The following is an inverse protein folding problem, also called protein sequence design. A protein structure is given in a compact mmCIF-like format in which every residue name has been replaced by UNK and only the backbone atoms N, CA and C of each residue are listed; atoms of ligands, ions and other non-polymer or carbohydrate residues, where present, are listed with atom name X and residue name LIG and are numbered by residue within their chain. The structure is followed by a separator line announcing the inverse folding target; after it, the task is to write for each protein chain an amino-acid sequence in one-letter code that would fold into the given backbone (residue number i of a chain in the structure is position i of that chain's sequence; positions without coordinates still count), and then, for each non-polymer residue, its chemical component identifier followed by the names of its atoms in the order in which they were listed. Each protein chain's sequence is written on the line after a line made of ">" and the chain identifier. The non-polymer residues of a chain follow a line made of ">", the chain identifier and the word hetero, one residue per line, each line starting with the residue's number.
data_IF_824467085081
#
_entry.id   IF_824467085081
#
_cell.length_a   1.000
_cell.length_b   1.000
_cell.length_c   1.000
_cell.angle_alpha   90.00
_cell.angle_beta   90.00
_cell.angle_gamma   90.00
#
_symmetry.space_group_name_H-M   'P 1'
#
loop_
_entity.id
_entity.type
_entity.pdbx_description
1 polymer ?
#
# COMPACT_ATOMS: atom_id res chain seq x y z
N UNK A 1 61.27 54.64 -17.04
CA UNK A 1 60.50 55.19 -18.18
C UNK A 1 60.49 54.52 -19.04
N UNK A 2 59.84 53.43 -19.92
CA UNK A 2 58.94 53.88 -20.76
C UNK A 2 59.63 53.37 -22.26
N UNK A 3 58.79 52.15 -22.19
CA UNK A 3 57.69 52.12 -23.53
C UNK A 3 58.12 51.13 -24.44
N UNK A 4 56.12 50.49 -24.73
CA UNK A 4 56.52 49.67 -25.84
C UNK A 4 57.19 48.38 -26.13
N UNK A 5 56.44 46.88 -26.43
CA UNK A 5 55.53 46.52 -27.02
C UNK A 5 55.68 46.17 -28.75
N UNK A 6 54.98 44.96 -29.03
CA UNK A 6 54.99 43.80 -29.86
C UNK A 6 55.53 42.89 -30.20
N UNK A 7 55.00 41.49 -30.50
CA UNK A 7 54.48 40.37 -30.80
C UNK A 7 54.40 39.28 -30.99
N UNK A 8 53.36 38.43 -30.68
CA UNK A 8 53.43 36.97 -31.78
C UNK A 8 54.86 35.99 -32.03
N UNK A 9 54.33 34.71 -31.59
CA UNK A 9 53.92 33.93 -32.43
C UNK A 9 53.69 31.93 -31.96
N UNK A 10 52.70 31.25 -31.44
CA UNK A 10 51.95 30.02 -31.38
C UNK A 10 53.09 29.07 -30.72
N UNK A 11 52.05 28.31 -30.48
CA UNK A 11 52.59 26.49 -29.82
C UNK A 11 51.19 26.26 -29.17
N UNK A 12 50.61 24.87 -29.84
CA UNK A 12 49.91 24.50 -29.72
C UNK A 12 49.83 23.06 -28.64
N UNK A 13 48.51 22.70 -28.08
CA UNK A 13 48.05 21.41 -28.10
C UNK A 13 48.17 20.38 -26.68
N UNK A 14 47.52 20.20 -26.18
CA UNK A 14 47.82 19.09 -25.29
C UNK A 14 46.31 18.86 -23.85
N UNK A 15 45.54 18.36 -24.63
CA UNK A 15 44.61 17.39 -23.79
C UNK A 15 43.51 17.25 -22.67
N UNK A 16 42.48 18.04 -22.68
CA UNK A 16 41.73 18.12 -21.42
C UNK A 16 40.84 16.54 -21.33
N UNK A 17 41.08 16.33 -20.45
CA UNK A 17 39.92 14.96 -19.53
C UNK A 17 39.35 15.45 -19.26
N UNK A 18 37.95 15.73 -19.86
CA UNK A 18 36.51 15.93 -19.73
C UNK A 18 35.99 14.99 -19.54
N UNK A 19 36.20 14.25 -18.22
CA UNK A 19 35.19 12.65 -18.11
C UNK A 19 33.77 13.79 -17.81
N UNK A 20 33.19 13.02 -18.58
CA UNK A 20 31.43 13.23 -18.98
C UNK A 20 31.01 12.57 -17.88
N UNK A 21 30.61 13.07 -16.32
CA UNK A 21 29.75 12.49 -15.92
C UNK A 21 28.27 12.56 -16.27
N UNK A 22 28.07 11.39 -17.38
CA UNK A 22 26.55 11.18 -17.47
C UNK A 22 26.05 10.82 -15.77
N UNK A 23 25.68 11.66 -15.78
CA UNK A 23 24.35 11.75 -14.11
C UNK A 23 23.10 11.29 -15.67
N UNK A 24 22.46 9.98 -15.23
CA UNK A 24 21.52 9.03 -15.26
C UNK A 24 20.31 9.88 -14.86
N UNK A 25 19.94 10.58 -15.91
CA UNK A 25 18.43 11.49 -15.64
C UNK A 25 17.54 9.92 -15.24
N UNK A 26 16.65 9.59 -13.97
CA UNK A 26 15.93 9.27 -14.32
C UNK A 26 14.67 9.91 -14.77
N UNK A 27 13.55 9.44 -15.93
CA UNK A 27 12.46 10.17 -16.69
C UNK A 27 11.40 10.14 -15.48
N UNK A 28 10.39 10.87 -15.74
CA UNK A 28 9.03 10.97 -14.94
C UNK A 28 8.36 10.92 -15.54
N UNK A 29 7.54 9.55 -15.90
CA UNK A 29 6.03 9.45 -16.76
C UNK A 29 5.11 10.36 -15.38
N UNK A 30 4.48 11.26 -16.29
CA UNK A 30 3.38 12.07 -15.50
C UNK A 30 2.14 11.54 -16.84
N UNK A 31 0.95 11.87 -15.62
CA UNK A 31 -0.80 11.26 -16.28
C UNK A 31 -1.44 12.07 -15.49
N UNK A 32 -2.54 11.31 -16.03
CA UNK A 32 -3.90 11.22 -15.59
C UNK A 32 -4.55 10.07 -15.81
N UNK A 33 -5.21 9.41 -14.57
CA UNK A 33 -6.05 8.12 -14.81
C UNK A 33 -7.51 8.55 -14.90
N UNK A 34 -8.40 8.37 -15.81
CA UNK A 34 -9.59 8.55 -16.01
C UNK A 34 -10.55 7.90 -16.53
N UNK A 35 -11.83 7.89 -16.16
CA UNK A 35 -13.36 7.13 -16.50
C UNK A 35 -13.64 7.10 -18.32
N UNK A 36 -13.15 5.58 -18.94
CA UNK A 36 -13.11 6.13 -20.73
C UNK A 36 -13.94 6.60 -20.99
N UNK A 37 -15.29 6.23 -20.54
CA UNK A 37 -16.67 6.85 -21.32
C UNK A 37 -16.94 8.13 -20.45
N UNK A 38 -17.09 8.78 -19.05
CA UNK A 38 -17.54 9.87 -18.58
C UNK A 38 -15.95 11.10 -19.02
N UNK A 39 -15.08 10.37 -18.95
CA UNK A 39 -13.87 11.10 -19.09
C UNK A 39 -13.55 12.16 -17.90
N UNK A 40 -14.02 11.66 -16.32
CA UNK A 40 -14.02 12.35 -15.27
C UNK A 40 -12.59 11.06 -14.53
N UNK A 41 -11.98 12.38 -14.24
CA UNK A 41 -10.55 11.33 -13.13
C UNK A 41 -10.90 10.23 -12.47
N UNK A 42 -10.60 9.48 -12.28
CA UNK A 42 -10.11 7.85 -11.59
C UNK A 42 -9.35 8.57 -10.46
N UNK A 43 -9.97 8.85 -9.16
CA UNK A 43 -9.18 9.24 -8.19
C UNK A 43 -8.95 7.87 -7.35
N UNK A 44 -7.18 7.93 -6.87
CA UNK A 44 -6.58 7.05 -6.35
C UNK A 44 -6.41 6.00 -7.01
N UNK A 45 -6.37 6.02 -8.22
CA UNK A 45 -6.04 4.72 -9.21
C UNK A 45 -4.34 4.40 -8.84
N UNK A 46 -3.85 3.24 -9.07
CA UNK A 46 -2.73 2.52 -9.15
C UNK A 46 -2.48 2.34 -10.29
N UNK A 47 -0.88 3.03 -10.94
CA UNK A 47 -0.27 3.03 -12.08
C UNK A 47 0.66 2.21 -12.16
N UNK A 48 1.24 1.19 -12.40
CA UNK A 48 2.22 0.50 -12.20
C UNK A 48 3.14 -0.33 -13.42
N UNK A 49 4.19 -0.85 -13.26
CA UNK A 49 4.88 -2.00 -13.80
C UNK A 49 5.73 -3.40 -13.60
N UNK A 50 4.86 -3.35 -13.10
CA UNK A 50 4.70 -5.22 -12.68
C UNK A 50 5.98 -5.71 -12.34
N UNK A 51 6.67 -5.73 -13.39
CA UNK A 51 7.97 -6.63 -13.99
C UNK A 51 9.10 -5.73 -13.61
N UNK A 52 9.05 -4.77 -12.79
CA UNK A 52 9.88 -3.60 -12.28
C UNK A 52 9.78 -3.32 -11.29
N UNK A 53 8.85 -3.86 -10.74
CA UNK A 53 8.35 -3.60 -9.41
C UNK A 53 8.09 -1.90 -9.12
N UNK A 54 7.57 -1.31 -9.78
CA UNK A 54 7.40 -0.04 -9.74
C UNK A 54 5.80 0.25 -9.75
N UNK A 55 5.49 1.68 -8.89
CA UNK A 55 4.23 1.82 -9.67
C UNK A 55 4.06 3.34 -8.81
N UNK A 56 3.04 3.97 -8.46
CA UNK A 56 2.21 5.02 -8.40
C UNK A 56 1.07 4.88 -8.03
N UNK A 57 0.38 5.86 -6.81
CA UNK A 57 -0.87 5.79 -6.50
C UNK A 57 -1.54 7.21 -7.00
N UNK A 58 -2.33 7.53 -8.25
CA UNK A 58 -2.60 8.68 -8.40
C UNK A 58 -3.47 9.31 -7.15
N UNK A 59 -3.51 10.72 -6.98
CA UNK A 59 -4.36 11.96 -6.60
C UNK A 59 -5.83 11.21 -6.46
N UNK A 60 -6.41 12.85 -5.59
CA UNK A 60 -7.45 12.48 -6.12
C UNK A 60 -8.28 13.50 -7.63
N UNK A 61 -7.38 14.42 -7.77
CA UNK A 61 -7.38 14.23 -9.34
C UNK A 61 -7.19 13.32 -10.08
N UNK A 62 -6.99 12.32 -9.83
CA UNK A 62 -6.46 11.60 -10.79
C UNK A 62 -5.08 11.26 -11.18
N UNK A 63 -4.06 11.97 -11.17
CA UNK A 63 -2.93 12.87 -11.36
C UNK A 63 -1.89 11.72 -11.08
N UNK A 64 -1.01 11.23 -11.63
CA UNK A 64 0.70 10.62 -11.17
C UNK A 64 1.59 11.14 -12.14
N UNK A 65 2.37 10.79 -10.99
CA UNK A 65 3.83 10.91 -11.59
C UNK A 65 4.65 10.00 -11.27
N UNK A 66 5.22 8.30 -11.90
CA UNK A 66 5.57 7.91 -12.10
C UNK A 66 7.30 7.88 -12.50
N UNK A 67 8.24 7.18 -11.64
CA UNK A 67 9.86 7.60 -12.07
C UNK A 67 10.24 6.19 -12.66
N UNK A 68 10.92 6.27 -14.24
CA UNK A 68 11.34 5.41 -14.85
C UNK A 68 12.28 5.31 -14.92
N UNK A 69 12.93 4.42 -15.39
CA UNK A 69 14.35 4.19 -14.99
C UNK A 69 14.71 4.16 -16.59
N UNK A 70 16.39 4.62 -16.94
CA UNK A 70 16.95 5.27 -17.98
C UNK A 70 16.57 3.73 -19.45
N UNK A 71 16.21 2.57 -19.13
CA UNK A 71 15.90 1.57 -19.66
C UNK A 71 14.50 0.88 -20.22
N UNK A 72 13.53 0.59 -20.34
CA UNK A 72 13.12 0.20 -20.00
C UNK A 72 12.73 -0.90 -21.49
N UNK A 73 12.63 -2.69 -20.86
CA UNK A 73 12.37 -3.87 -21.48
C UNK A 73 11.29 -3.20 -22.19
N UNK A 74 11.57 -3.59 -23.77
CA UNK A 74 10.04 -4.48 -24.32
C UNK A 74 8.70 -5.37 -23.92
N UNK A 75 9.50 -5.83 -22.88
CA UNK A 75 8.32 -6.67 -21.97
C UNK A 75 7.53 -5.78 -20.98
N UNK A 76 7.96 -4.95 -20.90
CA UNK A 76 7.70 -3.57 -19.71
C UNK A 76 6.17 -3.44 -20.56
N UNK A 77 4.93 -3.02 -19.20
CA UNK A 77 3.59 -3.01 -19.50
C UNK A 77 3.75 -1.83 -18.01
N UNK A 78 2.60 -0.97 -18.86
CA UNK A 78 2.09 -0.28 -17.53
C UNK A 78 0.53 -0.61 -17.12
N UNK A 79 0.18 -1.21 -16.19
CA UNK A 79 -1.22 -1.28 -15.31
C UNK A 79 -1.82 -0.39 -14.65
N UNK A 80 -2.90 -0.14 -15.14
CA UNK A 80 -3.76 0.85 -14.37
C UNK A 80 -5.01 0.14 -14.10
N UNK A 81 -5.35 0.32 -12.54
CA UNK A 81 -5.93 -0.22 -11.65
C UNK A 81 -6.84 0.60 -10.87
N UNK A 82 -8.15 0.66 -10.52
CA UNK A 82 -8.61 1.54 -9.30
C UNK A 82 -10.40 0.65 -9.43
N UNK A 83 -10.39 1.04 -8.43
CA UNK A 83 -11.97 0.75 -7.94
C UNK A 83 -13.52 0.84 -8.69
N UNK A 84 -14.43 -0.36 -9.03
CA UNK A 84 -15.40 -0.01 -9.77
C UNK A 84 -14.64 -0.05 -11.29
N UNK A 85 -13.75 -0.22 -11.68
CA UNK A 85 -13.29 -0.22 -13.15
C UNK A 85 -12.35 -1.15 -13.26
N UNK A 86 -12.33 -1.90 -14.66
CA UNK A 86 -11.41 -2.86 -15.08
C UNK A 86 -10.05 -2.76 -15.02
N UNK A 87 -9.07 -3.80 -14.70
CA UNK A 87 -7.30 -3.33 -14.49
C UNK A 87 -7.72 -3.76 -16.28
N UNK A 88 -6.30 -2.04 -16.66
CA UNK A 88 -6.46 -2.68 -17.93
C UNK A 88 -5.03 -2.46 -18.13
N UNK A 89 -3.87 -2.96 -19.18
CA UNK A 89 -2.46 -3.12 -19.64
C UNK A 89 -2.42 -1.73 -20.81
N UNK A 90 -1.27 -1.54 -20.69
CA UNK A 90 -1.27 -0.31 -21.79
C UNK A 90 0.50 -0.31 -21.66
N UNK A 91 1.18 0.01 -23.33
CA UNK A 91 2.29 0.12 -23.64
C UNK A 91 2.81 1.18 -22.83
N UNK A 92 4.09 1.13 -22.43
CA UNK A 92 4.46 2.64 -21.65
C UNK A 92 5.08 2.98 -22.58
N UNK A 93 3.73 4.59 -22.20
CA UNK A 93 3.91 5.94 -23.14
C UNK A 93 4.81 6.54 -23.37
N UNK A 94 5.59 6.80 -24.64
CA UNK A 94 6.98 7.35 -25.13
C UNK A 94 6.75 8.93 -24.92
N UNK A 95 5.45 9.59 -24.01
CA UNK A 95 5.41 11.08 -24.11
C UNK A 95 4.31 10.60 -23.22
N UNK A 96 5.03 12.17 -22.46
CA UNK A 96 4.49 13.03 -21.22
C UNK A 96 3.54 14.14 -21.11
N UNK A 97 2.55 14.80 -20.71
CA UNK A 97 1.59 14.08 -19.79
C UNK A 97 0.98 13.14 -20.42
N UNK A 98 0.47 11.58 -19.77
CA UNK A 98 -0.29 10.86 -20.97
C UNK A 98 -1.93 10.50 -20.34
N UNK A 99 -2.80 9.53 -20.97
CA UNK A 99 -4.00 9.85 -20.03
C UNK A 99 -3.87 8.14 -20.56
N UNK A 100 -4.29 7.59 -19.32
CA UNK A 100 -4.45 6.51 -19.42
C UNK A 100 -6.24 6.18 -18.83
N UNK A 101 -6.69 5.23 -19.25
CA UNK A 101 -8.83 5.29 -19.84
C UNK A 101 -9.31 4.09 -19.11
N UNK A 102 -9.82 4.09 -17.78
CA UNK A 102 -10.37 2.65 -17.45
C UNK A 102 -11.70 2.52 -17.68
N UNK A 103 -12.29 1.35 -18.04
CA UNK A 103 -13.39 1.03 -18.21
C UNK A 103 -14.32 0.55 -16.99
N UNK A 104 -15.82 1.26 -16.62
CA UNK A 104 -16.54 1.02 -15.11
C UNK A 104 -16.70 -0.32 -15.02
N UNK A 105 -16.52 -1.16 -13.98
CA UNK A 105 -16.72 -2.35 -13.80
C UNK A 105 -18.46 -2.11 -13.20
N UNK A 106 -19.35 -2.44 -14.11
CA UNK A 106 -20.68 -2.55 -13.63
C UNK A 106 -21.09 -3.77 -12.80
N UNK A 107 -20.29 -3.87 -11.84
CA UNK A 107 -20.85 -4.86 -10.79
C UNK A 107 -22.21 -4.58 -10.32
N UNK A 108 -23.23 -4.90 -11.08
CA UNK A 108 -24.77 -4.74 -10.09
C UNK A 108 -24.67 -5.13 -8.81
N UNK A 109 -24.79 -4.87 -7.67
CA UNK A 109 -24.70 -5.59 -6.54
C UNK A 109 -25.94 -6.03 -6.37
N UNK A 110 -25.83 -7.73 -6.25
CA UNK A 110 -27.78 -8.54 -6.47
C UNK A 110 -28.65 -7.94 -5.28
N UNK A 111 -29.54 -8.12 -5.45
CA UNK A 111 -30.96 -7.14 -4.36
C UNK A 111 -30.67 -8.00 -2.97
N UNK A 112 -30.54 -7.19 -2.11
CA UNK A 112 -30.40 -7.66 -0.96
C UNK A 112 -31.59 -8.47 -0.35
N UNK A 113 -31.20 -10.03 -0.19
CA UNK A 113 -32.80 -10.35 0.79
C UNK A 113 -32.63 -10.50 1.94
N UNK A 114 -33.54 -9.45 2.80
CA UNK A 114 -33.47 -9.19 4.01
C UNK A 114 -34.18 -10.39 4.69
N UNK A 115 -33.42 -10.98 5.33
CA UNK A 115 -33.98 -12.51 6.06
C UNK A 115 -33.85 -12.03 7.64
N UNK A 116 -34.48 -12.52 8.64
CA UNK A 116 -34.40 -12.19 10.44
C UNK A 116 -32.72 -12.88 10.74
N UNK A 117 -32.01 -11.87 10.80
CA UNK A 117 -30.49 -12.18 11.23
C UNK A 117 -30.85 -13.04 12.47
N UNK A 118 -29.67 -14.25 12.11
CA UNK A 118 -29.16 -14.60 13.14
C UNK A 118 -28.24 -14.17 14.04
N UNK A 119 -27.92 -14.77 15.50
CA UNK A 119 -26.48 -14.24 16.14
C UNK A 119 -26.14 -14.30 14.97
N UNK A 120 -25.08 -12.35 15.10
CA UNK A 120 -23.69 -12.62 14.97
C UNK A 120 -22.01 -13.06 15.65
N UNK A 121 -21.47 -13.91 14.60
CA UNK A 121 -20.05 -14.37 15.09
C UNK A 121 -19.30 -13.73 15.06
N UNK A 122 -18.30 -13.94 15.59
CA UNK A 122 -16.81 -12.72 15.95
C UNK A 122 -15.50 -13.97 15.32
N UNK A 123 -14.74 -13.30 14.55
CA UNK A 123 -13.85 -14.54 14.18
C UNK A 123 -12.53 -13.66 14.29
N UNK A 124 -11.38 -14.07 14.83
CA UNK A 124 -10.09 -13.53 15.05
C UNK A 124 -9.90 -13.51 16.53
N UNK A 125 -8.90 -12.82 17.37
CA UNK A 125 -8.74 -12.78 18.08
C UNK A 125 -9.51 -11.65 19.33
N UNK A 126 -9.91 -12.44 20.11
CA UNK A 126 -10.55 -11.90 21.13
C UNK A 126 -9.67 -10.64 22.44
N UNK A 127 -8.52 -10.92 22.10
CA UNK A 127 -7.65 -10.11 22.94
C UNK A 127 -7.15 -8.70 21.98
N UNK A 128 -6.62 -7.98 22.76
CA UNK A 128 -6.61 -6.52 22.67
C UNK A 128 -4.92 -6.79 21.46
N UNK A 129 -4.72 -6.14 20.15
CA UNK A 129 -3.26 -6.31 19.63
C UNK A 129 -2.25 -5.31 20.55
N UNK A 130 -2.07 -5.14 22.11
CA UNK A 130 -1.18 -4.12 22.66
C UNK A 130 0.23 -4.35 22.22
N UNK A 131 0.13 -6.15 22.10
CA UNK A 131 2.16 -6.17 22.62
C UNK A 131 2.99 -5.50 21.52
N UNK A 132 1.94 -5.86 20.05
CA UNK A 132 2.95 -6.04 18.89
C UNK A 132 2.30 -4.77 17.87
N UNK A 133 2.85 -4.09 16.98
CA UNK A 133 1.85 -3.51 15.84
C UNK A 133 2.79 -3.62 14.49
N UNK A 134 1.69 -3.56 13.41
CA UNK A 134 2.32 -3.04 12.32
C UNK A 134 2.23 -1.62 11.71
N UNK A 135 3.67 -0.95 11.06
CA UNK A 135 3.52 0.69 10.95
C UNK A 135 4.24 0.10 9.91
N UNK A 136 3.99 1.69 9.33
CA UNK A 136 4.60 2.23 8.26
C UNK A 136 5.28 3.58 8.23
N UNK A 137 6.71 3.40 7.33
CA UNK A 137 7.58 4.38 7.69
C UNK A 137 8.08 5.18 6.36
N UNK A 138 7.92 4.80 5.30
CA UNK A 138 8.31 4.90 3.64
C UNK A 138 6.62 5.40 3.27
N UNK A 139 6.10 5.59 2.86
CA UNK A 139 4.60 6.19 2.47
C UNK A 139 5.05 7.73 2.08
N UNK A 140 5.95 8.25 2.81
CA UNK A 140 6.15 9.78 2.39
C UNK A 140 7.13 9.34 0.85
N UNK A 141 8.07 8.97 0.87
CA UNK A 141 8.32 8.33 -0.70
C UNK A 141 8.15 8.11 -1.26
N UNK A 142 7.21 6.60 -0.66
CA UNK A 142 6.46 5.59 -2.00
C UNK A 142 5.22 6.38 -2.42
N UNK A 143 4.38 7.12 -1.84
CA UNK A 143 2.88 7.88 -1.22
C UNK A 143 2.32 6.92 -1.02
N UNK A 144 1.40 6.53 -1.61
CA UNK A 144 -0.21 5.54 -1.23
C UNK A 144 0.22 4.19 -1.58
N UNK A 145 1.53 3.99 -2.31
CA UNK A 145 1.44 2.66 -2.75
C UNK A 145 1.83 1.58 -1.87
N UNK A 146 0.38 0.99 -1.51
CA UNK A 146 -0.08 -0.61 -1.68
C UNK A 146 0.86 -1.22 -0.68
N UNK A 147 1.23 -0.10 0.23
CA UNK A 147 1.26 -0.99 1.97
C UNK A 147 0.41 -1.62 2.65
N UNK A 148 -0.24 -3.15 2.49
CA UNK A 148 -1.00 -3.34 3.46
C UNK A 148 -0.62 -4.66 4.50
N UNK A 149 -2.03 -4.69 5.40
CA UNK A 149 -1.71 -5.46 6.12
C UNK A 149 -2.75 -6.04 6.20
N UNK A 150 -2.61 -7.62 6.02
CA UNK A 150 -4.00 -8.31 5.35
C UNK A 150 -4.04 -9.42 6.95
N UNK A 151 -5.00 -10.21 7.54
CA UNK A 151 -5.42 -11.24 7.94
C UNK A 151 -6.22 -12.33 7.21
N UNK A 152 -6.03 -13.41 7.00
CA UNK A 152 -6.61 -14.66 6.97
C UNK A 152 -7.83 -15.00 7.87
N UNK A 153 -9.06 -15.19 7.07
CA UNK A 153 -10.10 -16.28 7.68
C UNK A 153 -10.67 -17.00 7.30
N UNK A 154 -10.25 -18.56 8.02
CA UNK A 154 -10.51 -20.22 7.69
C UNK A 154 -12.11 -20.43 8.01
N UNK A 155 -12.57 -21.10 7.65
CA UNK A 155 -13.47 -21.69 7.66
C UNK A 155 -14.85 -20.85 8.80
N UNK A 156 -14.85 -19.63 7.79
CA UNK A 156 -16.02 -18.88 8.71
C UNK A 156 -17.07 -19.35 8.26
N UNK A 157 -18.05 -19.51 8.93
CA UNK A 157 -19.48 -19.83 9.12
C UNK A 157 -20.41 -19.11 7.73
N UNK A 158 -20.71 -19.98 6.67
CA UNK A 158 -21.67 -19.25 5.91
C UNK A 158 -22.57 -18.26 6.23
N UNK A 159 -22.70 -17.05 6.02
CA UNK A 159 -23.35 -15.78 6.09
C UNK A 159 -22.28 -14.78 4.94
N UNK A 160 -22.92 -13.37 5.80
CA UNK A 160 -22.28 -11.90 5.26
C UNK A 160 -21.43 -11.28 6.43
N UNK A 161 -20.68 -10.80 5.51
CA UNK A 161 -19.67 -10.15 6.45
C UNK A 161 -20.24 -8.68 6.97
N UNK A 162 -20.40 -8.66 7.79
CA UNK A 162 -21.41 -7.61 8.93
C UNK A 162 -20.42 -6.37 9.13
N UNK A 163 -19.30 -6.75 9.47
CA UNK A 163 -18.18 -5.63 9.67
C UNK A 163 -16.91 -6.19 9.89
N UNK A 164 -15.94 -5.53 9.77
CA UNK A 164 -14.55 -5.76 10.27
C UNK A 164 -14.26 -4.65 11.12
N UNK A 165 -13.05 -5.43 12.47
CA UNK A 165 -12.60 -4.50 13.37
C UNK A 165 -11.20 -4.76 12.73
N UNK A 166 -10.49 -3.62 13.54
CA UNK A 166 -9.24 -3.15 13.20
C UNK A 166 -8.68 -2.57 14.97
N UNK A 167 -7.77 -3.32 15.51
CA UNK A 167 -7.16 -2.76 17.03
C UNK A 167 -5.93 -1.82 16.46
N UNK A 168 -6.60 -0.45 16.55
CA UNK A 168 -5.79 0.52 16.35
C UNK A 168 -4.94 0.93 17.23
N UNK A 169 -3.79 1.67 17.16
CA UNK A 169 -2.92 2.35 18.42
C UNK A 169 -1.98 3.15 18.02
N UNK A 170 -1.76 4.32 18.73
CA UNK A 170 -0.36 5.39 18.54
C UNK A 170 0.96 4.32 18.12
N UNK A 171 1.32 4.92 16.36
CA UNK A 171 2.30 4.67 16.60
C UNK A 171 3.25 4.88 17.25
N UNK A 172 4.31 3.73 17.21
CA UNK A 172 5.21 4.45 18.57
C UNK A 172 6.24 5.42 18.65
N UNK A 173 6.46 5.63 17.15
CA UNK A 173 7.20 7.06 16.32
C UNK A 173 6.68 8.33 16.64
N UNK A 174 5.15 7.79 16.40
CA UNK A 174 4.33 9.56 16.25
C UNK A 174 3.53 9.54 17.51
N UNK A 175 3.04 10.78 17.69
CA UNK A 175 2.24 10.94 18.88
C UNK A 175 0.88 10.75 18.33
N UNK A 176 -0.16 11.16 19.49
CA UNK A 176 -1.57 10.59 19.39
C UNK A 176 -2.51 11.22 18.63
N UNK A 177 -2.28 12.14 17.56
CA UNK A 177 -2.64 12.42 16.15
C UNK A 177 -3.03 11.34 14.86
N UNK A 178 -1.33 10.63 15.27
CA UNK A 178 -1.17 9.47 14.05
C UNK A 178 -2.13 8.45 13.84
N UNK A 179 -2.82 8.50 15.14
CA UNK A 179 -4.37 7.34 15.43
C UNK A 179 -5.18 8.10 14.21
N UNK A 180 -5.59 9.04 13.95
CA UNK A 180 -6.36 9.13 13.49
C UNK A 180 -6.23 9.23 11.97
N UNK A 181 -5.20 9.10 11.11
CA UNK A 181 -5.02 9.30 9.73
C UNK A 181 -5.63 7.89 9.33
N UNK A 182 -6.60 8.14 8.02
CA UNK A 182 -7.56 7.83 7.20
C UNK A 182 -6.44 6.50 6.39
N UNK A 183 -7.04 5.36 6.46
CA UNK A 183 -6.57 3.86 6.33
C UNK A 183 -7.82 3.46 4.80
N UNK A 184 -7.75 2.39 4.18
CA UNK A 184 -8.57 2.09 3.50
C UNK A 184 -9.09 0.49 3.76
N UNK A 185 -9.94 0.33 4.23
CA UNK A 185 -10.60 -1.36 4.41
C UNK A 185 -10.35 -2.15 2.74
N UNK A 186 -9.71 -3.12 3.06
CA UNK A 186 -9.63 -4.25 2.11
C UNK A 186 -10.43 -5.10 2.40
N UNK A 187 -11.28 -6.63 0.86
CA UNK A 187 -11.33 -7.77 1.54
C UNK A 187 -11.00 -8.37 0.42
N UNK A 188 -10.12 -9.57 0.89
CA UNK A 188 -9.94 -10.49 -0.41
C UNK A 188 -10.17 -11.85 -0.43
N UNK A 189 -10.64 -12.60 -1.42
CA UNK A 189 -11.05 -13.97 -1.80
C UNK A 189 -9.59 -14.30 -1.69
N UNK A 190 -9.34 -15.75 -0.52
CA UNK A 190 -8.31 -16.81 -0.76
C UNK A 190 -7.71 -17.24 -1.83
N UNK A 191 -8.66 -16.80 -2.80
CA UNK A 191 -7.76 -17.40 -4.56
C UNK A 191 -6.54 -16.87 -5.20
N UNK A 192 -5.68 -16.10 -4.48
CA UNK A 192 -4.43 -16.04 -4.99
C UNK A 192 -3.23 -16.98 -4.53
N UNK A 193 -2.20 -16.76 -5.36
CA UNK A 193 -1.38 -17.64 -5.87
C UNK A 193 -0.80 -18.71 -4.02
N UNK A 194 -0.90 -19.55 -4.25
CA UNK A 194 -0.54 -20.17 -2.48
C UNK A 194 -1.69 -19.92 -1.22
N UNK A 195 -2.85 -19.66 -1.99
CA UNK A 195 -3.72 -19.06 -1.20
C UNK A 195 -3.64 -17.89 -0.25
N UNK A 196 -2.96 -16.72 -0.83
CA UNK A 196 -2.41 -15.58 -0.57
C UNK A 196 -3.93 -14.80 -0.95
N UNK A 197 -3.99 -13.48 -0.83
CA UNK A 197 -5.16 -12.74 -1.12
C UNK A 197 -5.09 -12.57 -2.73
N UNK A 198 -6.32 -12.56 -3.10
CA UNK A 198 -6.40 -12.71 -4.47
C UNK A 198 -7.47 -11.55 -4.91
N UNK A 199 -9.03 -11.88 -5.40
CA UNK A 199 -10.07 -11.26 -5.80
C UNK A 199 -10.36 -10.31 -4.54
N UNK A 200 -10.60 -9.08 -4.86
CA UNK A 200 -10.72 -7.85 -4.00
C UNK A 200 -12.32 -8.09 -4.04
N UNK A 201 -13.16 -8.71 -2.80
CA UNK A 201 -14.33 -8.74 -2.83
C UNK A 201 -15.23 -7.06 -2.66
N UNK A 202 -14.23 -5.95 -1.85
CA UNK A 202 -14.73 -4.62 -1.69
C UNK A 202 -14.91 -4.07 -2.73
N UNK A 203 -15.82 -4.11 -3.86
CA UNK A 203 -15.78 -3.15 -5.10
C UNK A 203 -15.84 -1.53 -4.86
N UNK A 204 -16.25 -1.25 -3.52
CA UNK A 204 -16.06 0.46 -3.47
C UNK A 204 -14.68 0.68 -2.52
N UNK A 205 -14.24 1.81 -2.19
CA UNK A 205 -13.57 2.14 -1.45
C UNK A 205 -14.05 2.27 -0.08
N UNK A 206 -13.74 1.94 1.17
CA UNK A 206 -13.88 2.14 2.54
C UNK A 206 -13.14 2.72 2.74
N UNK A 207 -12.84 3.69 2.93
CA UNK A 207 -11.89 4.96 3.86
C UNK A 207 -12.15 5.01 5.63
N UNK A 208 -11.75 5.09 5.65
CA UNK A 208 -11.86 5.31 7.42
C UNK A 208 -11.01 5.73 8.55
N UNK A 209 -11.39 5.88 9.88
CA UNK A 209 -9.97 6.51 10.43
C UNK A 209 -10.50 6.66 12.17
N UNK A 210 -9.63 5.79 13.29
CA UNK A 210 -9.82 6.12 14.20
C UNK A 210 -10.11 6.41 15.09
N UNK A 211 -11.16 6.89 15.94
CA UNK A 211 -11.38 7.86 16.97
C UNK A 211 -10.38 8.27 18.12
N UNK A 212 -9.29 6.77 17.81
CA UNK A 212 -8.77 6.90 19.51
C UNK A 212 -8.26 5.64 19.41
N UNK A 213 -7.24 5.36 20.63
CA UNK A 213 -7.07 3.76 20.62
C UNK A 213 -7.68 2.81 20.88
N UNK A 214 -7.86 1.66 19.91
CA UNK A 214 -8.47 0.39 20.65
C UNK A 214 -8.99 -0.09 19.05
N UNK A 215 -10.44 -1.26 19.50
CA UNK A 215 -10.80 -1.53 18.47
C UNK A 215 -12.16 -1.01 17.45
N UNK A 216 -11.52 -0.36 16.28
CA UNK A 216 -12.48 0.57 15.60
C UNK A 216 -12.88 -0.77 14.66
N UNK A 217 -14.25 -0.27 14.66
CA UNK A 217 -15.03 -1.33 13.76
C UNK A 217 -15.65 -0.55 13.11
N UNK A 218 -15.55 -1.09 11.47
CA UNK A 218 -16.36 -0.44 9.90
C UNK A 218 -17.48 -1.15 9.39
N UNK A 219 -18.70 -1.01 9.70
CA UNK A 219 -19.71 -1.40 8.93
C UNK A 219 -19.87 -1.69 7.53
N UNK A 220 -20.13 -3.24 6.92
CA UNK A 220 -20.01 -3.11 5.90
C UNK A 220 -20.99 -4.49 5.41
N UNK A 221 -21.64 -4.04 6.18
CA UNK A 221 -23.27 -5.00 5.81
C UNK A 221 -24.03 -4.79 4.87
N UNK A 222 -23.95 -3.31 4.40
CA UNK A 222 -24.78 -2.99 3.09
C UNK A 222 -23.94 -3.20 2.32
N UNK A 223 -22.85 -3.83 2.09
CA UNK A 223 -22.08 -4.55 0.91
C UNK A 223 -22.71 -5.88 0.35
N UNK A 224 -22.99 -6.78 1.72
CA UNK A 224 -23.58 -8.09 1.18
C UNK A 224 -22.80 -9.14 0.75
N UNK A 225 -21.24 -8.43 1.37
CA UNK A 225 -20.27 -9.50 1.07
C UNK A 225 -20.42 -11.18 1.44
N UNK A 226 -20.53 -11.96 0.83
CA UNK A 226 -20.58 -13.89 1.10
C UNK A 226 -19.46 -14.14 1.68
N UNK A 227 -19.16 -14.33 2.61
CA UNK A 227 -18.08 -15.53 3.31
C UNK A 227 -17.58 -16.62 2.17
N UNK A 228 -16.67 -16.31 1.73
CA UNK A 228 -15.99 -17.14 0.76
C UNK A 228 -15.42 -18.36 1.22
N UNK A 229 -16.20 -19.72 0.82
CA UNK A 229 -15.83 -20.83 0.97
C UNK A 229 -14.33 -21.17 1.43
N UNK A 230 -13.73 -20.73 0.25
CA UNK A 230 -12.14 -21.01 0.26
C UNK A 230 -11.56 -20.31 1.79
N UNK A 231 -12.31 -19.38 2.06
CA UNK A 231 -11.62 -18.35 3.24
C UNK A 231 -11.25 -17.43 2.79
N UNK A 232 -10.93 -16.00 3.39
CA UNK A 232 -11.08 -14.71 2.99
C UNK A 232 -10.14 -13.79 3.96
N UNK A 233 -9.62 -12.48 3.32
CA UNK A 233 -8.37 -11.95 3.98
C UNK A 233 -9.41 -10.63 4.36
N UNK A 234 -9.11 -9.96 5.54
CA UNK A 234 -9.50 -8.53 5.69
C UNK A 234 -8.17 -7.63 5.87
N UNK A 235 -7.87 -6.53 4.72
CA UNK A 235 -6.73 -5.74 5.48
C UNK A 235 -6.85 -4.17 5.81
N UNK A 236 -5.92 -3.80 6.26
CA UNK A 236 -6.12 -2.58 6.42
C UNK A 236 -4.62 -2.21 5.67
N UNK A 237 -5.44 -1.45 4.38
CA UNK A 237 -4.01 -0.16 3.67
C UNK A 237 -4.00 1.14 4.23
N UNK A 238 -2.73 1.66 4.14
CA UNK A 238 -2.25 2.98 4.67
C UNK A 238 -2.20 3.51 3.87
N UNK A 239 -2.70 5.22 4.07
CA UNK A 239 -2.61 5.96 2.73
C UNK A 239 -2.25 7.57 3.59
N UNK A 240 -1.48 7.85 2.45
CA UNK A 240 -0.55 9.00 2.62
C UNK A 240 -1.77 10.06 2.10
N UNK A 241 -2.29 11.07 2.93
CA UNK A 241 -3.08 11.93 2.97
C UNK A 241 -2.82 13.28 3.52
N UNK A 242 -2.00 12.95 4.25
CA UNK A 242 -1.80 14.80 5.25
C UNK A 242 -0.82 14.56 5.62
N UNK A 243 0.78 15.37 5.71
CA UNK A 243 2.25 15.16 6.82
C UNK A 243 1.44 15.81 7.84
N UNK A 244 0.52 15.95 8.31
CA UNK A 244 -0.02 16.07 10.00
C UNK A 244 -0.26 14.65 10.42
N UNK A 245 -0.46 13.87 9.72
CA UNK A 245 -0.80 12.59 10.18
C UNK A 245 1.05 12.20 10.29
N UNK A 246 2.07 12.13 10.03
CA UNK A 246 3.27 11.75 10.27
C UNK A 246 4.14 12.58 10.54
N UNK A 247 5.56 12.17 10.81
CA UNK A 247 6.24 12.40 11.64
C UNK A 247 7.80 12.23 11.31
N UNK A 248 8.71 13.01 11.87
CA UNK A 248 10.16 12.65 11.99
C UNK A 248 10.77 11.86 13.06
N UNK A 249 11.54 11.00 12.70
CA UNK A 249 12.31 10.64 13.92
C UNK A 249 14.08 10.52 13.47
N UNK A 250 14.87 10.28 14.96
CA UNK A 250 15.83 9.39 14.90
C UNK A 250 15.36 7.91 15.36
N UNK A 251 16.18 7.29 13.83
CA UNK A 251 16.68 6.02 13.84
C UNK A 251 18.08 5.85 14.12
N UNK A 252 18.37 4.37 14.37
CA UNK A 252 19.95 4.18 14.53
C UNK A 252 20.21 2.55 13.86
N UNK A 253 21.58 2.86 13.30
CA UNK A 253 21.78 1.67 12.16
C UNK A 253 22.39 0.57 13.21
N UNK A 254 21.62 -0.36 13.18
CA UNK A 254 21.90 -1.36 14.31
C UNK A 254 23.67 -1.81 14.23
N UNK A 255 24.07 -1.84 13.41
CA UNK A 255 25.52 -2.07 12.86
C UNK A 255 26.54 -0.93 13.03
N UNK A 256 26.35 -0.06 12.53
CA UNK A 256 26.86 1.35 13.11
C UNK A 256 27.19 2.17 13.74
N UNK A 257 26.32 2.54 14.74
CA UNK A 257 25.50 3.05 15.63
C UNK A 257 25.28 4.44 15.01
N UNK A 258 25.16 4.84 13.65
CA UNK A 258 25.10 6.24 13.18
C UNK A 258 23.76 6.39 13.43
N UNK A 259 23.27 7.88 13.65
CA UNK A 259 21.77 8.22 13.40
C UNK A 259 21.45 8.65 12.13
N UNK A 260 20.44 8.34 12.11
CA UNK A 260 19.56 8.54 10.62
C UNK A 260 18.18 8.84 11.12
N UNK A 261 18.00 9.99 10.04
CA UNK A 261 16.58 10.62 10.23
C UNK A 261 15.32 9.49 9.59
N UNK A 262 14.10 9.66 9.98
CA UNK A 262 13.69 8.22 9.66
C UNK A 262 11.96 8.99 9.67
N UNK A 263 11.25 8.60 8.99
CA UNK A 263 9.90 8.96 8.76
C UNK A 263 9.02 7.75 9.32
N UNK A 264 7.95 7.90 9.83
CA UNK A 264 6.72 7.24 10.42
C UNK A 264 5.55 8.32 10.15
N UNK A 265 4.27 7.11 9.85
CA UNK A 265 2.98 7.66 8.83
C UNK A 265 1.92 7.24 9.37
N UNK A 266 0.79 7.83 10.45
CA UNK A 266 -0.31 6.99 11.13
C UNK A 266 -0.06 6.07 11.77
N UNK A 267 -0.79 5.51 12.01
CA UNK A 267 -1.72 4.51 12.93
C UNK A 267 -0.67 3.67 13.24
N UNK A 268 -0.35 2.80 14.21
CA UNK A 268 -0.03 1.06 14.48
C UNK A 268 -0.53 0.28 14.37
N UNK A 269 -1.72 -0.57 13.48
CA UNK A 269 -2.12 -1.57 13.56
C UNK A 269 -1.37 -2.42 14.80
N UNK A 270 -2.52 -3.07 15.31
CA UNK A 270 -2.12 -3.91 16.75
C UNK A 270 -1.29 -5.50 16.14
N UNK A 271 -1.17 -5.95 16.67
CA UNK A 271 -0.54 -7.56 16.66
C UNK A 271 -0.43 -8.21 17.75
N UNK A 272 0.00 -9.24 17.53
CA UNK A 272 0.54 -10.16 19.15
C UNK A 272 1.40 -11.04 18.67
N UNK A 273 2.73 -11.56 19.30
CA UNK A 273 2.94 -12.81 19.50
C UNK A 273 2.20 -13.84 19.93
N UNK A 274 2.29 -15.44 18.79
CA UNK A 274 1.76 -16.39 19.81
C UNK A 274 1.67 -17.66 18.90
N UNK A 275 1.61 -18.57 19.19
CA UNK A 275 1.78 -20.06 18.39
C UNK A 275 0.23 -20.58 17.63
N UNK A 276 -0.30 -19.68 17.51
CA UNK A 276 -1.63 -19.84 16.19
C UNK A 276 -0.64 -19.79 15.05
N UNK A 277 -1.52 -20.66 14.09
CA UNK A 277 -0.47 -20.46 12.73
C UNK A 277 -0.48 -19.18 12.21
N UNK A 278 0.91 -18.78 11.06
CA UNK A 278 0.46 -17.55 10.72
C UNK A 278 -0.34 -16.96 10.09
N UNK A 279 -1.70 -16.51 10.16
CA UNK A 279 -2.56 -16.03 9.84
C UNK A 279 -2.41 -14.45 8.89
N UNK A 280 -1.44 -13.84 9.27
CA UNK A 280 -1.20 -11.96 8.60
C UNK A 280 -0.13 -12.37 7.12
N UNK A 281 -1.09 -11.47 6.12
CA UNK A 281 0.22 -11.51 5.19
C UNK A 281 0.02 -10.08 4.95
N UNK A 282 1.54 -9.63 3.91
CA UNK A 282 1.36 -7.99 3.56
C UNK A 282 1.72 -7.62 2.02
N UNK A 283 1.36 -6.75 1.58
CA UNK A 283 1.78 -6.29 0.58
C UNK A 283 2.35 -4.98 0.33
N UNK A 284 3.45 -5.00 -0.23
CA UNK A 284 4.40 -3.86 -0.57
C UNK A 284 4.52 -3.35 -1.46
N UNK A 285 4.93 -2.37 -2.17
CA UNK A 285 5.36 -1.77 -3.27
C UNK A 285 6.12 -2.49 -4.21
N UNK A 286 6.10 -2.96 -5.06
CA UNK A 286 7.07 -3.83 -5.76
C UNK A 286 7.50 -5.20 -5.17
N UNK A 287 6.38 -5.74 -4.13
CA UNK A 287 6.85 -7.19 -3.94
C UNK A 287 5.13 -7.46 -3.58
N UNK A 288 5.01 -8.85 -4.10
CA UNK A 288 3.66 -9.49 -4.03
C UNK A 288 3.50 -9.55 -2.90
N UNK A 289 1.58 -10.30 -2.45
CA UNK A 289 1.75 -10.89 -1.21
C UNK A 289 2.13 -11.50 -0.26
N UNK A 290 3.11 -11.19 0.67
CA UNK A 290 3.82 -12.22 1.42
C UNK A 290 3.46 -12.47 2.77
N UNK A 291 3.73 -13.90 3.14
CA UNK A 291 3.03 -14.37 4.49
C UNK A 291 4.46 -13.33 5.23
N UNK A 292 3.57 -13.00 6.72
CA UNK A 292 4.39 -12.73 7.81
C UNK A 292 4.16 -14.38 8.52
N UNK A 293 5.15 -14.92 7.84
CA UNK A 293 5.83 -16.22 8.24
C UNK A 293 6.94 -15.45 9.73
N UNK A 294 7.29 -16.71 10.74
CA UNK A 294 8.13 -16.51 11.68
C UNK A 294 9.51 -16.10 10.97
N UNK A 295 9.77 -15.02 11.80
CA UNK A 295 11.13 -13.99 11.30
C UNK A 295 11.94 -13.55 12.98
N UNK A 296 13.23 -14.74 12.96
CA UNK A 296 13.93 -14.68 14.34
C UNK A 296 14.59 -13.55 13.83
N UNK A 297 14.06 -12.11 15.19
CA UNK A 297 14.79 -11.10 14.87
C UNK A 297 16.31 -10.79 15.60
N UNK A 298 17.39 -10.78 15.09
CA UNK A 298 18.36 -10.56 15.72
C UNK A 298 18.46 -9.82 17.18
N UNK A 299 18.99 -10.10 18.50
CA UNK A 299 18.38 -9.86 19.43
C UNK A 299 17.03 -9.77 20.15
N UNK A 300 16.11 -10.28 20.03
CA UNK A 300 15.17 -11.03 20.15
C UNK A 300 15.21 -12.63 20.56
N UNK A 301 14.87 -13.25 21.09
CA UNK A 301 15.18 -14.36 21.71
C UNK A 301 14.09 -15.46 21.24
N UNK A 302 14.36 -16.01 19.85
CA UNK A 302 12.98 -16.89 19.37
C UNK A 302 12.65 -17.59 20.14
N UNK A 303 10.74 -17.55 20.49
CA UNK A 303 10.02 -18.19 21.00
C UNK A 303 9.66 -18.65 19.98
N UNK A 304 9.43 -19.08 18.76
CA UNK A 304 9.03 -19.64 18.12
C UNK A 304 7.55 -19.52 17.54
N UNK A 305 7.09 -18.04 18.35
CA UNK A 305 6.07 -17.21 17.84
C UNK A 305 6.09 -16.58 16.78
N UNK A 306 4.95 -16.46 15.84
CA UNK A 306 4.20 -15.85 15.23
C UNK A 306 3.78 -14.39 15.17
N UNK A 307 4.12 -13.83 14.56
CA UNK A 307 3.26 -12.72 14.31
C UNK A 307 1.77 -12.44 13.24
N UNK A 308 0.64 -12.45 14.32
CA UNK A 308 -0.19 -12.16 13.84
C UNK A 308 -1.04 -10.44 14.06
N UNK A 309 -1.88 -9.81 13.25
CA UNK A 309 -2.35 -8.97 13.01
C UNK A 309 -3.55 -8.95 13.53
N UNK A 310 -4.05 -7.63 14.77
CA UNK A 310 -5.43 -7.56 15.67
C UNK A 310 -6.60 -7.03 15.00
N UNK A 311 -6.94 -7.94 13.59
CA UNK A 311 -8.30 -7.96 13.01
C UNK A 311 -9.57 -9.36 13.20
N UNK A 312 -10.34 -8.21 13.27
CA UNK A 312 -11.46 -9.33 13.61
C UNK A 312 -12.68 -8.97 12.55
N UNK A 313 -13.35 -10.28 12.04
CA UNK A 313 -14.59 -10.17 11.08
C UNK A 313 -15.74 -10.12 11.35
N UNK A 314 -16.84 -9.84 11.65
CA UNK A 314 -18.27 -10.16 12.30
C UNK A 314 -18.90 -10.69 11.10
N UNK A 315 -19.83 -12.07 11.01
CA UNK A 315 -20.27 -12.87 10.68
C UNK A 315 -21.48 -12.66 11.01
N UNK A 316 -22.39 -12.33 9.83
CA UNK A 316 -23.88 -12.14 10.25
C UNK A 316 -24.58 -13.43 9.28
N UNK A 317 -25.03 -14.39 10.30
CA UNK A 317 -25.73 -15.92 9.90
C UNK A 317 -26.43 -15.63 9.15
N UNK A 318 -26.86 -16.14 8.03
CA UNK A 318 -28.01 -16.12 7.28
C UNK A 318 -29.16 -17.32 7.79
#
# INVERSE_FOLDING_TARGET
>A
MTYYSIIRLLGTVGLSLLSKWANGQASALTGTVVNAASGQPVPFAVVEIPTRHLGVQATELGTFVLELPMALASTDSLWATSLGYHARHFAVPAASPCRLQLQASTVALPEAVVRPPGPPTVLGPGADGDKFGFAQGTLRAVGSQGWQIARRFDNAPTGVVQAVRFYVKPNTQCGKAAVRAPFRVRLYAADGPGGAPGTDLLTVSVLTAAAGKGWHEVDLLRYQIQTPTAGFYVAMEWLYTDDAFGCTYTSYNPTTKEKKTAYAYGQSLGGYFDLAPPATWYLSTGYPWQQFAHRSIARIPDQGQNRNAAIQAVIQLN
#
